data_IF_485805333805
#
_entry.id   IF_485805333805
#
_cell.length_a   1.000
_cell.length_b   1.000
_cell.length_c   1.000
_cell.angle_alpha   90.00
_cell.angle_beta   90.00
_cell.angle_gamma   90.00
#
_symmetry.space_group_name_H-M   'P 1'
#
loop_
_entity.id
_entity.type
_entity.pdbx_description
1 polymer ?
#
# COMPACT_ATOMS: atom_id res chain seq x y z
N UNK A 1 17.80 -29.23 25.79
CA UNK A 1 16.51 -28.79 25.72
C UNK A 1 16.63 -27.01 24.55
N UNK A 2 15.79 -27.29 23.43
CA UNK A 2 16.18 -26.17 22.75
C UNK A 2 15.04 -25.33 23.07
N UNK A 3 15.31 -23.39 23.41
CA UNK A 3 14.63 -23.24 23.68
C UNK A 3 13.39 -22.34 22.91
N UNK A 4 12.27 -23.19 23.04
CA UNK A 4 11.15 -23.02 22.00
C UNK A 4 10.74 -21.51 21.41
N UNK A 5 10.73 -20.76 22.26
CA UNK A 5 10.89 -19.23 22.21
C UNK A 5 12.07 -18.56 21.81
N UNK A 6 13.29 -19.11 21.71
CA UNK A 6 14.62 -18.83 20.65
C UNK A 6 14.30 -18.82 19.22
N UNK A 7 13.59 -20.57 19.22
CA UNK A 7 13.47 -20.92 17.61
C UNK A 7 12.73 -20.03 17.36
N UNK A 8 11.12 -19.68 17.62
CA UNK A 8 10.42 -18.77 17.08
C UNK A 8 10.98 -17.54 17.06
N UNK A 9 11.33 -16.86 17.17
CA UNK A 9 12.35 -15.83 17.66
C UNK A 9 13.27 -15.63 15.95
N UNK A 10 14.23 -16.61 15.71
CA UNK A 10 14.77 -16.81 14.63
C UNK A 10 14.01 -17.36 13.60
N UNK A 11 13.12 -17.69 13.63
CA UNK A 11 11.99 -18.26 12.34
C UNK A 11 11.77 -17.05 12.04
N UNK A 12 10.69 -16.32 13.29
CA UNK A 12 9.96 -14.65 12.30
C UNK A 12 11.08 -14.13 11.89
N UNK A 13 12.40 -14.08 12.45
CA UNK A 13 13.77 -12.96 11.72
C UNK A 13 13.71 -13.57 10.57
N UNK A 14 14.04 -14.62 10.18
CA UNK A 14 14.09 -14.97 8.67
C UNK A 14 13.12 -14.93 7.96
N UNK A 15 11.92 -15.16 8.55
CA UNK A 15 10.84 -14.92 7.62
C UNK A 15 10.71 -13.52 6.95
N UNK A 16 10.85 -12.59 8.03
CA UNK A 16 11.05 -11.05 7.71
C UNK A 16 12.15 -10.54 6.69
N UNK A 17 13.05 -11.42 6.95
CA UNK A 17 14.23 -11.01 6.06
C UNK A 17 13.82 -11.86 4.72
N UNK A 18 13.08 -12.60 4.12
CA UNK A 18 12.86 -13.11 2.97
C UNK A 18 11.31 -12.15 2.37
N UNK A 19 10.89 -11.52 2.80
CA UNK A 19 10.03 -10.62 2.86
C UNK A 19 10.74 -9.62 2.12
N UNK A 20 11.71 -8.63 3.23
CA UNK A 20 12.08 -8.10 2.87
C UNK A 20 13.23 -7.50 1.54
N UNK A 21 13.96 -8.54 1.24
CA UNK A 21 14.45 -9.40 -0.25
C UNK A 21 13.67 -9.14 -1.27
N UNK A 22 12.91 -9.94 -0.66
CA UNK A 22 11.10 -9.75 -1.67
C UNK A 22 11.16 -8.61 -2.19
N UNK A 23 10.34 -7.70 -1.19
CA UNK A 23 10.34 -6.77 -1.71
C UNK A 23 11.07 -5.60 -2.29
N UNK A 24 12.16 -5.82 -1.89
CA UNK A 24 13.54 -4.96 -2.09
C UNK A 24 13.78 -5.13 -3.88
N UNK A 25 13.77 -6.60 -4.27
CA UNK A 25 13.26 -6.96 -5.68
C UNK A 25 12.38 -6.74 -6.64
N UNK A 26 11.85 -6.76 -5.93
CA UNK A 26 10.28 -6.74 -6.89
C UNK A 26 9.65 -5.06 -6.40
N UNK A 27 10.18 -4.59 -6.07
CA UNK A 27 9.76 -2.92 -6.22
C UNK A 27 11.11 -2.28 -6.77
N UNK A 28 12.15 -2.73 -7.47
CA UNK A 28 13.38 -2.89 -8.36
C UNK A 28 12.87 -2.81 -9.80
N UNK A 29 12.18 -4.19 -9.73
CA UNK A 29 11.81 -4.46 -11.40
C UNK A 29 10.27 -5.45 -10.68
N UNK A 30 9.78 -6.06 -12.40
CA UNK A 30 8.05 -6.71 -12.20
C UNK A 30 8.41 -7.71 -11.17
N UNK A 31 7.19 -8.33 -10.68
CA UNK A 31 7.54 -9.64 -9.81
C UNK A 31 7.36 -10.68 -10.37
N UNK A 32 7.12 -10.72 -11.69
CA UNK A 32 7.27 -11.49 -12.59
C UNK A 32 8.61 -12.07 -12.75
N UNK A 33 9.42 -10.94 -12.88
CA UNK A 33 11.34 -11.14 -13.30
C UNK A 33 12.19 -11.63 -12.09
N UNK A 34 11.63 -11.77 -10.76
CA UNK A 34 12.19 -11.99 -9.31
C UNK A 34 12.17 -13.43 -9.18
N UNK A 35 12.80 -13.96 -9.39
CA UNK A 35 12.66 -15.85 -8.76
C UNK A 35 12.61 -16.20 -7.42
N UNK A 36 11.97 -17.26 -6.66
CA UNK A 36 12.15 -17.60 -5.30
C UNK A 36 13.45 -17.85 -4.84
N UNK A 37 14.68 -18.21 -5.77
CA UNK A 37 16.15 -18.32 -5.60
C UNK A 37 16.87 -17.27 -5.51
N UNK A 38 16.39 -15.86 -6.49
CA UNK A 38 17.45 -14.85 -6.12
C UNK A 38 16.86 -13.95 -4.66
N UNK A 39 15.53 -14.00 -4.51
CA UNK A 39 15.19 -13.78 -3.03
C UNK A 39 15.70 -14.64 -1.63
N UNK A 40 15.64 -15.70 -2.09
CA UNK A 40 16.67 -16.83 -1.09
C UNK A 40 18.12 -16.00 -0.59
N UNK A 41 18.80 -16.21 -2.44
CA UNK A 41 20.42 -15.66 -2.26
C UNK A 41 20.30 -14.03 -1.15
N UNK A 42 19.82 -13.63 -1.75
CA UNK A 42 19.72 -11.91 -1.53
C UNK A 42 19.16 -11.94 0.05
N UNK A 43 18.32 -12.68 0.38
CA UNK A 43 18.09 -12.77 1.76
C UNK A 43 19.06 -13.52 3.09
N UNK A 44 20.08 -14.31 2.25
CA UNK A 44 21.38 -15.13 2.70
C UNK A 44 20.93 -16.42 3.45
N UNK A 45 19.45 -16.95 2.74
CA UNK A 45 18.77 -18.23 3.04
C UNK A 45 18.77 -19.24 2.05
N UNK A 46 18.95 -20.74 2.42
CA UNK A 46 18.84 -21.73 1.38
C UNK A 46 17.52 -21.63 1.08
N UNK A 47 17.51 -22.15 -0.18
CA UNK A 47 15.73 -22.06 -1.07
C UNK A 47 15.29 -23.08 -0.52
N UNK A 48 16.06 -24.18 0.51
CA UNK A 48 14.78 -25.14 0.76
C UNK A 48 14.54 -24.48 2.18
N UNK A 49 15.18 -23.69 3.03
CA UNK A 49 14.45 -22.83 3.82
C UNK A 49 13.34 -21.96 3.77
N UNK A 50 13.28 -21.29 2.47
CA UNK A 50 12.44 -20.32 1.79
C UNK A 50 10.95 -21.06 1.60
N UNK A 51 11.01 -22.27 0.92
CA UNK A 51 10.01 -23.56 0.59
C UNK A 51 9.50 -23.77 2.14
N UNK A 52 10.30 -23.92 2.71
CA UNK A 52 9.14 -23.86 4.22
C UNK A 52 8.20 -23.30 4.74
N UNK A 53 8.67 -21.70 4.53
CA UNK A 53 7.97 -20.56 4.87
C UNK A 53 6.75 -20.09 3.61
N UNK A 54 6.98 -20.82 2.87
CA UNK A 54 6.08 -19.97 1.01
C UNK A 54 5.82 -21.49 0.62
N UNK A 55 4.73 -21.69 0.36
CA UNK A 55 4.28 -23.25 -0.91
C UNK A 55 5.02 -22.90 -2.15
N UNK A 56 4.70 -21.29 -2.26
CA UNK A 56 4.20 -20.92 -3.61
C UNK A 56 5.23 -19.69 -3.57
N UNK A 57 5.25 -19.01 -5.06
CA UNK A 57 6.04 -17.78 -5.06
C UNK A 57 4.43 -16.09 -5.11
N UNK A 58 3.26 -16.77 -5.45
CA UNK A 58 1.75 -15.79 -4.92
C UNK A 58 1.95 -15.59 -3.25
N UNK A 59 2.33 -16.77 -2.39
CA UNK A 59 2.26 -16.76 -1.02
C UNK A 59 3.17 -15.59 -0.55
N UNK A 60 4.41 -15.61 -0.82
CA UNK A 60 5.11 -14.73 -0.66
C UNK A 60 4.95 -13.39 -1.26
N UNK A 61 4.14 -13.35 -2.34
CA UNK A 61 4.14 -11.79 -3.06
C UNK A 61 2.69 -11.09 -2.16
N UNK A 62 1.78 -12.21 -1.76
CA UNK A 62 0.70 -11.95 -0.87
C UNK A 62 1.16 -11.27 -0.07
N UNK A 63 2.04 -11.79 0.98
CA UNK A 63 2.35 -11.52 2.70
C UNK A 63 3.37 -10.42 2.26
N UNK A 64 3.98 -9.99 1.44
CA UNK A 64 4.34 -8.79 0.99
C UNK A 64 3.22 -7.64 0.90
N UNK A 65 3.07 -7.57 0.04
CA UNK A 65 1.72 -6.35 0.01
C UNK A 65 1.10 -6.42 1.06
N UNK A 66 0.57 -7.65 2.00
CA UNK A 66 -0.15 -7.26 3.32
C UNK A 66 0.41 -6.46 4.33
N UNK A 67 1.85 -6.93 4.63
CA UNK A 67 2.77 -6.02 5.33
C UNK A 67 2.93 -5.16 4.85
N UNK A 68 2.96 -4.40 3.72
CA UNK A 68 3.22 -3.28 3.10
C UNK A 68 2.27 -2.14 3.96
N UNK A 69 0.80 -2.60 3.29
CA UNK A 69 -0.49 -1.92 4.22
C UNK A 69 -0.35 -2.23 5.24
N UNK A 70 -0.64 -2.90 5.94
CA UNK A 70 -0.34 -2.76 7.42
C UNK A 70 0.45 -1.78 8.24
N UNK A 71 1.65 -1.80 7.86
CA UNK A 71 2.71 -0.96 8.07
C UNK A 71 2.24 0.50 7.77
N UNK A 72 2.03 0.84 6.35
CA UNK A 72 1.59 1.89 5.94
C UNK A 72 -0.11 2.39 6.82
N UNK A 73 -0.35 1.66 7.00
CA UNK A 73 -1.69 2.09 8.10
C UNK A 73 -1.22 2.49 9.77
N UNK A 74 -0.36 1.76 9.91
CA UNK A 74 0.11 2.24 11.18
C UNK A 74 0.75 3.67 11.02
N UNK A 75 1.60 4.00 10.24
CA UNK A 75 2.17 5.16 10.07
C UNK A 75 1.56 6.35 9.57
N UNK A 76 0.10 5.93 9.07
CA UNK A 76 -1.30 6.73 9.11
C UNK A 76 -1.72 7.24 10.11
N UNK A 77 -1.80 6.20 10.70
CA UNK A 77 -2.58 6.32 12.08
C UNK A 77 -1.86 7.00 13.38
N UNK A 78 -0.17 7.30 13.22
CA UNK A 78 0.33 7.74 14.09
C UNK A 78 0.32 9.48 13.93
N UNK A 79 0.46 9.54 12.47
CA UNK A 79 0.84 10.66 12.10
C UNK A 79 -1.33 11.69 12.33
N UNK A 80 -2.00 10.63 11.90
CA UNK A 80 -3.55 11.28 12.40
C UNK A 80 -3.66 11.31 13.74
N UNK A 81 -3.12 10.36 14.70
CA UNK A 81 -3.08 10.94 16.12
C UNK A 81 -1.98 12.40 16.46
N UNK A 82 -1.16 12.82 15.76
CA UNK A 82 -0.23 13.78 16.14
C UNK A 82 -0.91 14.80 15.46
N UNK A 83 -1.47 14.90 14.81
CA UNK A 83 -2.52 15.97 14.22
C UNK A 83 -3.80 16.45 14.88
N UNK A 84 -4.18 15.76 16.03
CA UNK A 84 -5.38 15.44 16.13
C UNK A 84 -7.01 15.02 15.69
N UNK A 85 -6.08 14.31 14.73
CA UNK A 85 -7.39 14.16 13.49
C UNK A 85 -8.71 13.64 14.00
N UNK A 86 -9.13 13.03 15.06
CA UNK A 86 -10.72 13.28 15.65
C UNK A 86 -10.83 14.65 16.01
N UNK A 87 -10.57 15.43 16.31
CA UNK A 87 -10.64 16.80 15.98
C UNK A 87 -11.23 17.81 14.48
N UNK A 88 -10.82 17.14 13.96
CA UNK A 88 -11.03 17.10 12.42
C UNK A 88 -11.84 17.01 11.61
N UNK A 89 -12.61 18.26 10.79
CA UNK A 89 -14.06 18.13 10.21
C UNK A 89 -13.89 17.37 8.67
N UNK A 90 -15.04 17.05 8.31
CA UNK A 90 -14.49 15.75 7.32
C UNK A 90 -13.79 16.54 5.82
N UNK A 91 -13.60 17.49 5.72
CA UNK A 91 -13.39 18.29 4.70
C UNK A 91 -11.62 17.45 5.00
N UNK A 92 -10.99 18.21 6.21
CA UNK A 92 -9.54 18.13 6.67
C UNK A 92 -9.21 17.01 6.67
N UNK A 93 -10.28 15.64 7.48
CA UNK A 93 -10.04 14.06 7.38
C UNK A 93 -9.31 13.95 6.51
N UNK A 94 -10.23 14.13 4.97
CA UNK A 94 -10.30 14.05 3.32
C UNK A 94 -8.77 13.70 2.87
N UNK A 95 -9.00 15.62 3.03
CA UNK A 95 -7.66 16.06 2.67
C UNK A 95 -6.04 15.23 3.40
N UNK A 96 -6.48 15.34 4.52
CA UNK A 96 -5.30 14.56 5.28
C UNK A 96 -4.85 12.74 4.57
N UNK A 97 -6.16 12.31 4.28
CA UNK A 97 -6.04 11.09 3.56
C UNK A 97 -4.93 10.92 2.11
N UNK A 98 -5.83 12.00 1.48
CA UNK A 98 -5.12 11.99 0.28
C UNK A 98 -3.32 12.90 0.55
N UNK A 99 -3.29 13.51 1.43
CA UNK A 99 -1.78 14.08 1.29
C UNK A 99 -1.33 12.63 2.09
N UNK A 100 -1.68 12.08 2.72
CA UNK A 100 -0.83 10.29 3.06
C UNK A 100 -0.58 10.10 1.93
N UNK A 101 -0.82 9.97 0.87
CA UNK A 101 -0.48 9.18 -0.56
C UNK A 101 -0.05 10.31 -1.50
N UNK A 102 0.23 11.46 -1.51
CA UNK A 102 1.48 12.61 -1.45
C UNK A 102 2.92 11.98 -0.91
N UNK A 103 2.77 11.60 0.35
CA UNK A 103 3.59 11.91 1.21
C UNK A 103 4.30 10.66 0.71
N UNK A 104 3.42 8.82 0.72
CA UNK A 104 3.86 8.20 -0.18
C UNK A 104 4.97 8.53 -1.03
N UNK A 105 4.24 8.82 -2.05
CA UNK A 105 4.85 9.50 -3.35
C UNK A 105 6.43 9.66 -2.79
N UNK A 106 6.39 10.86 -1.84
CA UNK A 106 7.72 11.69 -1.74
C UNK A 106 8.38 10.34 -1.02
N UNK A 107 8.34 9.72 -0.13
CA UNK A 107 8.82 9.07 0.43
C UNK A 107 9.55 7.85 0.37
N UNK A 108 7.97 7.06 -0.11
CA UNK A 108 8.36 5.63 -0.09
C UNK A 108 7.96 4.72 -1.65
N UNK A 109 8.52 5.78 -2.69
CA UNK A 109 7.95 5.33 -4.30
C UNK A 109 8.37 3.53 -4.81
N UNK A 110 9.05 3.01 -3.77
CA UNK A 110 9.65 1.88 -4.25
C UNK A 110 7.87 0.87 -3.58
N UNK A 111 7.42 1.39 -2.37
CA UNK A 111 6.26 1.14 -2.62
C UNK A 111 5.06 0.73 -3.45
N UNK A 112 4.89 2.51 -4.44
CA UNK A 112 3.96 2.59 -5.70
C UNK A 112 4.11 1.39 -6.42
N UNK A 113 5.75 1.71 -6.58
CA UNK A 113 5.50 0.54 -7.72
C UNK A 113 5.57 -0.97 -7.46
N UNK A 114 5.84 -1.17 -6.20
CA UNK A 114 5.78 -3.14 -5.70
C UNK A 114 3.99 -2.99 -5.80
N UNK A 115 3.42 -2.08 -5.08
CA UNK A 115 2.00 -1.96 -5.75
C UNK A 115 1.21 -2.17 -6.89
N UNK A 116 1.67 -1.34 -8.13
CA UNK A 116 1.48 -1.33 -9.10
C UNK A 116 1.37 -3.00 -10.06
N UNK A 117 2.62 -3.62 -9.79
CA UNK A 117 3.20 -4.81 -10.04
C UNK A 117 2.07 -5.93 -9.51
N UNK A 118 1.54 -5.42 -8.54
CA UNK A 118 0.68 -6.68 -7.34
C UNK A 118 -0.41 -6.92 -7.68
N UNK A 119 -1.17 -6.11 -8.51
CA UNK A 119 -2.15 -5.85 -8.97
C UNK A 119 -2.61 -6.84 -10.09
N UNK A 120 -1.59 -6.24 -10.95
CA UNK A 120 -1.39 -7.42 -12.26
C UNK A 120 -0.62 -8.55 -12.42
N UNK A 121 -0.06 -8.39 -11.13
CA UNK A 121 0.80 -9.84 -10.97
C UNK A 121 -0.60 -11.49 -10.38
N UNK A 122 -1.07 -10.87 -9.28
CA UNK A 122 -2.18 -11.71 -8.79
C UNK A 122 -3.22 -12.11 -9.67
N UNK A 123 -3.97 -10.77 -10.27
CA UNK A 123 -4.65 -11.09 -11.48
C UNK A 123 -3.79 -12.31 -12.47
N UNK A 124 -2.95 -12.35 -13.39
CA UNK A 124 -1.72 -13.06 -14.15
C UNK A 124 -2.07 -14.84 -13.43
N UNK A 125 -1.61 -14.49 -12.20
CA UNK A 125 -1.36 -15.78 -11.30
C UNK A 125 -2.83 -16.62 -10.75
N UNK A 126 -4.07 -15.26 -11.06
CA UNK A 126 -5.39 -16.15 -11.01
C UNK A 126 -5.60 -16.39 -9.32
N UNK A 127 -4.83 -15.86 -8.33
CA UNK A 127 -4.89 -16.02 -7.34
C UNK A 127 -6.20 -15.81 -6.30
N UNK A 128 -6.55 -16.78 -5.89
CA UNK A 128 -7.78 -17.10 -5.04
C UNK A 128 -8.66 -16.09 -4.01
N UNK A 129 -9.60 -15.69 -3.67
CA UNK A 129 -10.26 -15.11 -2.85
C UNK A 129 -9.98 -15.25 -1.56
N UNK A 130 -9.57 -16.98 -1.14
CA UNK A 130 -8.87 -16.95 0.12
C UNK A 130 -7.46 -16.80 0.29
N UNK A 131 -6.64 -17.44 -0.79
CA UNK A 131 -5.25 -16.26 -1.08
C UNK A 131 -5.62 -15.45 -0.90
N UNK A 132 -5.95 -14.09 -1.41
CA UNK A 132 -6.15 -12.77 -1.16
C UNK A 132 -6.35 -11.88 0.47
N UNK A 133 -7.20 -12.95 0.61
CA UNK A 133 -8.02 -12.58 1.65
C UNK A 133 -7.00 -11.36 3.06
N UNK A 134 -6.21 -12.08 3.58
CA UNK A 134 -5.31 -11.85 4.18
C UNK A 134 -4.87 -9.89 4.02
N UNK A 135 -4.78 -9.68 2.29
CA UNK A 135 -4.32 -8.81 1.58
C UNK A 135 -5.43 -7.84 1.63
N UNK A 136 -6.55 -8.59 1.42
CA UNK A 136 -7.74 -7.55 1.22
C UNK A 136 -8.67 -7.23 2.85
N UNK A 137 -8.04 -7.87 4.21
CA UNK A 137 -8.22 -7.48 5.05
C UNK A 137 -7.60 -6.23 5.60
N UNK A 138 -6.40 -6.23 5.02
CA UNK A 138 -5.22 -5.26 5.73
C UNK A 138 -5.78 -3.63 4.97
N UNK A 139 -6.15 -4.30 3.36
CA UNK A 139 -6.69 -2.67 2.48
C UNK A 139 -7.89 -2.64 3.09
N UNK A 140 -8.76 -3.42 3.88
CA UNK A 140 -10.50 -2.98 4.11
C UNK A 140 -9.98 -1.96 5.40
N UNK A 141 -9.25 -1.98 6.19
CA UNK A 141 -9.07 -1.22 6.77
C UNK A 141 -8.97 0.56 7.03
N UNK A 142 -8.86 0.70 5.72
CA UNK A 142 -8.99 1.82 5.09
C UNK A 142 -10.26 2.47 4.54
N UNK A 143 -11.00 1.65 4.09
CA UNK A 143 -12.59 1.71 4.10
C UNK A 143 -13.11 2.02 4.97
N UNK A 144 -12.71 1.23 6.32
CA UNK A 144 -13.38 2.01 7.70
C UNK A 144 -12.65 3.61 8.09
N UNK A 145 -12.28 4.11 7.35
CA UNK A 145 -11.94 5.47 7.61
C UNK A 145 -12.50 6.40 6.73
N UNK A 146 -12.96 5.68 5.60
CA UNK A 146 -13.65 6.69 4.96
C UNK A 146 -15.12 6.64 4.89
N UNK A 147 -15.58 5.49 5.96
CA UNK A 147 -17.17 5.81 6.29
C UNK A 147 -16.47 6.97 7.60
N UNK A 148 -15.95 6.74 8.09
CA UNK A 148 -15.65 8.23 9.51
C UNK A 148 -15.95 9.62 8.48
N UNK A 149 -15.09 9.24 7.46
CA UNK A 149 -15.71 10.47 6.71
C UNK A 149 -16.38 11.44 6.22
N UNK A 150 -17.60 9.90 5.66
CA UNK A 150 -18.59 10.33 4.98
C UNK A 150 -19.78 10.43 6.06
N UNK A 151 -19.76 9.94 7.54
CA UNK A 151 -20.34 10.32 8.67
C UNK A 151 -20.54 11.90 8.75
N UNK A 152 -18.90 12.17 9.27
CA UNK A 152 -18.59 13.82 9.56
C UNK A 152 -18.97 14.44 8.63
N UNK A 153 -18.78 14.21 6.94
CA UNK A 153 -19.65 15.19 5.99
C UNK A 153 -21.28 15.56 6.37
N UNK A 154 -22.15 14.56 6.86
CA UNK A 154 -23.26 14.25 6.81
C UNK A 154 -23.58 15.37 8.00
N UNK A 155 -22.85 15.44 9.18
CA UNK A 155 -23.06 16.19 10.38
C UNK A 155 -22.36 17.29 10.53
N UNK A 156 -21.68 17.87 9.61
CA UNK A 156 -20.87 19.19 9.57
C UNK A 156 -20.70 20.15 8.36
N UNK A 157 -21.21 19.64 7.15
CA UNK A 157 -21.48 19.86 6.15
C UNK A 157 -20.83 20.31 5.20
N UNK A 158 -19.41 19.96 5.41
CA UNK A 158 -17.86 20.70 5.04
C UNK A 158 -17.57 20.20 3.22
N UNK A 159 -17.74 19.08 3.03
CA UNK A 159 -18.12 18.49 1.47
C UNK A 159 -19.29 17.47 1.62
N UNK A 160 -19.75 17.81 -0.16
CA UNK A 160 -21.18 17.46 -0.36
C UNK A 160 -20.52 16.52 -0.92
N UNK A 161 -20.76 15.28 -0.74
CA UNK A 161 -20.87 14.01 -0.65
C UNK A 161 -22.25 13.10 -1.41
N UNK A 162 -21.72 13.25 -2.68
CA UNK A 162 -23.24 12.73 -3.84
C UNK A 162 -23.45 11.38 -4.32
N UNK A 163 -21.99 10.69 -4.01
CA UNK A 163 -21.88 9.18 -4.10
C UNK A 163 -22.02 8.76 -2.97
N UNK A 164 -22.57 7.35 -3.30
CA UNK A 164 -22.36 6.06 -2.34
C UNK A 164 -20.71 5.98 -1.48
N UNK A 165 -20.82 5.83 -0.21
CA UNK A 165 -19.54 5.44 0.51
C UNK A 165 -18.50 5.26 -0.11
N UNK A 166 -18.63 3.49 -0.81
CA UNK A 166 -18.13 2.69 -0.95
C UNK A 166 -17.32 3.18 -2.71
N UNK A 167 -18.07 3.92 -3.38
CA UNK A 167 -17.97 4.70 -4.57
C UNK A 167 -16.70 5.87 -4.44
N UNK A 168 -17.18 6.59 -3.55
CA UNK A 168 -16.41 7.85 -3.06
C UNK A 168 -14.63 6.96 -2.76
N UNK A 169 -14.50 5.88 -1.44
CA UNK A 169 -13.70 5.02 -1.41
C UNK A 169 -13.14 4.87 -2.48
N UNK A 170 -13.50 3.84 -3.55
CA UNK A 170 -12.70 3.34 -4.61
C UNK A 170 -12.43 4.74 -5.58
N UNK A 171 -13.33 5.79 -5.78
CA UNK A 171 -12.42 6.46 -6.88
C UNK A 171 -11.48 7.48 -6.38
N UNK A 172 -11.39 7.46 -4.74
CA UNK A 172 -10.73 8.88 -4.57
C UNK A 172 -9.58 8.12 -4.45
N UNK A 173 -9.76 6.91 -3.45
CA UNK A 173 -7.72 6.16 -3.54
C UNK A 173 -7.64 5.59 -4.58
N UNK A 174 -8.41 4.71 -5.62
CA UNK A 174 -7.36 4.16 -6.92
C UNK A 174 -7.46 5.37 -8.00
N UNK A 175 -7.62 6.54 -7.91
CA UNK A 175 -7.48 7.79 -8.47
C UNK A 175 -6.03 8.20 -7.88
N UNK A 176 -5.86 8.36 -6.84
CA UNK A 176 -4.58 8.86 -6.32
C UNK A 176 -3.61 7.89 -6.19
N UNK A 177 -3.92 6.47 -5.68
CA UNK A 177 -2.32 5.59 -5.93
C UNK A 177 -1.99 5.58 -7.39
N UNK A 178 -2.84 5.42 -8.23
CA UNK A 178 -3.08 4.69 -9.74
C UNK A 178 -1.74 5.93 -10.32
N UNK A 179 -2.08 7.48 -9.94
CA UNK A 179 -1.36 8.16 -10.73
C UNK A 179 -0.05 8.72 -9.95
N UNK A 180 -0.37 8.46 -8.65
CA UNK A 180 0.95 8.33 -8.24
C UNK A 180 1.86 7.28 -8.52
N UNK A 181 1.43 5.76 -8.48
CA UNK A 181 2.19 4.25 -9.16
C UNK A 181 2.90 4.81 -10.06
N UNK A 182 1.73 5.60 -11.25
CA UNK A 182 2.51 5.92 -12.51
C UNK A 182 3.54 6.90 -12.63
N UNK A 183 3.10 7.76 -11.73
CA UNK A 183 4.47 8.88 -11.72
C UNK A 183 5.79 8.09 -10.75
N UNK A 184 5.71 7.41 -10.09
CA UNK A 184 6.25 6.38 -9.02
C UNK A 184 7.84 5.81 -10.42
N UNK A 185 6.95 5.51 -11.43
CA UNK A 185 7.79 4.72 -12.41
C UNK A 185 8.31 5.54 -13.35
N UNK A 186 8.15 6.78 -13.37
CA UNK A 186 8.47 8.07 -14.08
C UNK A 186 7.84 7.99 -15.61
N UNK A 187 6.72 6.96 -15.63
CA UNK A 187 5.65 6.93 -16.67
C UNK A 187 5.08 8.28 -16.83
N UNK A 188 5.51 9.09 -17.21
CA UNK A 188 5.03 10.15 -17.65
C UNK A 188 5.22 11.17 -18.97
N UNK A 189 4.91 11.69 -19.32
CA UNK A 189 4.71 12.54 -20.80
C UNK A 189 5.15 14.26 -21.00
N UNK A 190 5.82 14.42 -21.29
CA UNK A 190 7.70 13.85 -22.23
C UNK A 190 8.11 12.73 -21.30
N UNK A 191 8.59 11.73 -21.34
CA UNK A 191 9.46 11.23 -20.66
C UNK A 191 11.00 11.64 -20.33
N UNK A 192 10.90 12.39 -19.65
CA UNK A 192 11.91 13.19 -19.09
C UNK A 192 12.83 12.82 -17.39
N UNK A 193 12.26 11.96 -17.46
CA UNK A 193 13.41 11.31 -15.97
C UNK A 193 12.90 11.64 -14.96
N UNK A 194 13.75 10.97 -14.04
CA UNK A 194 12.96 11.21 -12.61
C UNK A 194 12.68 12.48 -12.00
N UNK A 195 11.77 13.25 -12.55
CA UNK A 195 10.98 14.36 -12.63
C UNK A 195 9.99 13.68 -10.91
N UNK A 196 10.41 14.91 -10.38
CA UNK A 196 9.54 15.32 -8.73
C UNK A 196 7.70 15.35 -9.66
N UNK A 197 6.99 14.59 -9.38
CA UNK A 197 5.49 15.20 -9.87
C UNK A 197 4.39 14.98 -8.76
N UNK A 198 5.44 16.21 -7.40
CA UNK A 198 4.44 16.09 -6.58
C UNK A 198 3.36 17.49 -6.86
N UNK A 199 3.96 18.68 -7.36
CA UNK A 199 2.58 19.22 -7.18
C UNK A 199 1.72 19.02 -8.33
N UNK A 200 1.76 17.80 -9.70
CA UNK A 200 0.76 17.44 -10.39
C UNK A 200 -0.36 16.37 -9.35
N UNK A 201 0.69 15.50 -8.24
CA UNK A 201 -0.41 14.99 -7.41
C UNK A 201 -1.17 16.65 -6.23
N UNK A 202 -0.76 17.15 -6.24
CA UNK A 202 -1.00 18.25 -5.31
C UNK A 202 -2.33 19.29 -6.25
N UNK A 203 -2.06 19.32 -7.30
CA UNK A 203 -3.23 19.35 -8.25
C UNK A 203 -4.08 18.70 -8.23
N UNK A 204 -3.97 17.83 -8.69
CA UNK A 204 -5.39 16.24 -8.17
C UNK A 204 -5.89 16.45 -7.02
N UNK A 205 -5.79 16.43 -6.32
CA UNK A 205 -5.99 16.59 -4.86
C UNK A 205 -6.65 17.77 -4.78
N UNK A 206 -6.33 18.97 -5.38
CA UNK A 206 -7.30 20.11 -5.14
C UNK A 206 -8.77 20.10 -6.08
N UNK A 207 -8.15 19.35 -7.60
CA UNK A 207 -9.70 19.05 -8.41
C UNK A 207 -10.28 17.89 -7.19
N UNK A 208 -10.19 17.02 -7.04
CA UNK A 208 -10.77 16.29 -6.09
C UNK A 208 -11.75 16.95 -4.96
N UNK A 209 -11.01 17.68 -4.24
CA UNK A 209 -11.52 18.41 -3.08
C UNK A 209 -12.50 19.44 -3.50
N UNK A 210 -12.28 20.11 -4.72
CA UNK A 210 -12.96 21.06 -4.83
C UNK A 210 -14.36 20.89 -5.92
N UNK A 211 -14.16 19.19 -6.33
CA UNK A 211 -15.79 18.70 -6.88
C UNK A 211 -16.69 18.19 -5.30
N UNK A 212 -16.31 18.61 -4.41
CA UNK A 212 -16.92 18.43 -3.15
C UNK A 212 -17.57 19.04 -2.86
N UNK A 213 -17.38 20.17 -2.51
CA UNK A 213 -17.33 21.69 -2.35
C UNK A 213 -18.45 22.36 -2.90
#
# INVERSE_FOLDING_TARGET
MRDARKDAIEMAARRERLLEAGFRLMSARTIEAVTLQQIADEAKIGIATLYRYFKAKPDLVIEIGTNIWKRYYVEVEKEYARLNGPAMNAAEELEFFLDSIIELYRSRRDVLRFNRNFDTYVQHERCTAAQMRPYNDAVAVFAKKFHTVVRKARADGTIDIRVSEPKLFVNLLYTMLSVAGKYAEGLVYPPDGERDMTDELEAIKRMILGSLT
#
